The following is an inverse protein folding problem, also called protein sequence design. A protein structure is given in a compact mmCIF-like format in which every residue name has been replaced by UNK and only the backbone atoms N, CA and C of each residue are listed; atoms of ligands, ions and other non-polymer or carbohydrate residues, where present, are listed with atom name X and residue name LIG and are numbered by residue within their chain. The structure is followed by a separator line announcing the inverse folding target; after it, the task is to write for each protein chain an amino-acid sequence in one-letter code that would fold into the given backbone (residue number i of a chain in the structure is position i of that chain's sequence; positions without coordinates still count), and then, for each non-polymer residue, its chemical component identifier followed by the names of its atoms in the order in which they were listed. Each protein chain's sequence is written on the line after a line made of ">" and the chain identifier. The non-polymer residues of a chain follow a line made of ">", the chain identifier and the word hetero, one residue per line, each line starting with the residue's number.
data_IF_961019987913
#
_entry.id   IF_961019987913
#
_cell.length_a   1.000
_cell.length_b   1.000
_cell.length_c   1.000
_cell.angle_alpha   90.00
_cell.angle_beta   90.00
_cell.angle_gamma   90.00
#
_symmetry.space_group_name_H-M   'P 1'
#
loop_
_entity.id
_entity.type
_entity.pdbx_description
1 polymer ?
#
# COMPACT_ATOMS: atom_id res chain seq x y z
N UNK A 1 -4.14 -18.74 9.72
CA UNK A 1 -5.74 -18.37 10.44
C UNK A 1 -4.98 -17.07 11.07
N UNK A 2 -4.59 -17.08 11.94
CA UNK A 2 -4.31 -15.72 12.82
C UNK A 2 -4.64 -14.41 11.97
N UNK A 3 -4.27 -14.19 10.67
CA UNK A 3 -4.93 -13.15 9.45
C UNK A 3 -6.29 -12.92 9.61
N UNK A 4 -7.30 -14.01 9.81
CA UNK A 4 -8.45 -13.65 9.62
C UNK A 4 -8.80 -13.04 11.45
N UNK A 5 -8.35 -13.43 12.46
CA UNK A 5 -8.65 -12.32 13.34
C UNK A 5 -7.66 -11.35 14.13
N UNK A 6 -7.67 -10.27 12.65
CA UNK A 6 -7.28 -9.44 12.11
C UNK A 6 -5.58 -9.19 12.44
N UNK A 7 -4.89 -10.15 12.83
CA UNK A 7 -3.12 -10.20 12.89
C UNK A 7 -3.12 -9.25 11.73
N UNK A 8 -1.87 -8.15 11.86
CA UNK A 8 -1.02 -7.33 10.83
C UNK A 8 0.40 -7.48 10.95
N UNK A 9 1.21 -7.36 10.27
CA UNK A 9 2.36 -6.89 10.23
C UNK A 9 1.90 -5.41 11.19
N UNK A 10 2.91 -5.04 11.42
CA UNK A 10 3.23 -3.39 12.25
C UNK A 10 3.85 -2.52 11.53
N UNK A 11 3.13 -1.69 11.02
CA UNK A 11 3.52 -0.61 9.98
C UNK A 11 4.93 0.42 10.61
N UNK A 12 5.93 0.66 10.14
CA UNK A 12 7.38 1.29 10.66
C UNK A 12 6.81 2.95 10.73
N UNK A 13 6.77 3.40 11.50
CA UNK A 13 6.94 4.91 11.64
C UNK A 13 7.71 5.89 10.94
N UNK A 14 8.55 5.45 10.10
CA UNK A 14 9.57 5.44 9.24
C UNK A 14 8.29 5.77 7.52
N UNK A 15 7.36 4.93 7.67
CA UNK A 15 6.48 4.69 6.30
C UNK A 15 5.86 5.70 6.48
N UNK A 16 5.49 6.94 5.44
CA UNK A 16 4.54 7.94 5.19
C UNK A 16 3.28 7.34 5.47
N UNK A 17 2.74 8.67 5.99
CA UNK A 17 1.18 8.26 6.78
C UNK A 17 0.18 8.32 5.15
N UNK A 18 0.84 8.91 3.94
CA UNK A 18 0.45 8.51 2.58
C UNK A 18 0.22 6.88 1.98
N UNK A 19 1.14 6.48 2.41
CA UNK A 19 1.36 4.73 1.78
C UNK A 19 1.09 3.97 3.10
N UNK A 20 0.90 4.60 4.14
CA UNK A 20 0.46 3.44 5.61
C UNK A 20 -1.14 3.84 5.59
N UNK A 21 -1.48 4.61 5.21
CA UNK A 21 -3.15 4.59 5.37
C UNK A 21 -3.77 3.60 3.86
N UNK A 22 -2.94 3.97 2.44
CA UNK A 22 -3.02 3.14 1.31
C UNK A 22 -3.26 1.56 2.19
N UNK A 23 -1.82 0.74 2.75
CA UNK A 23 -1.71 -0.70 2.98
C UNK A 23 -2.82 -0.39 4.28
N UNK A 24 -3.18 0.22 4.70
CA UNK A 24 -4.44 0.04 6.01
C UNK A 24 -5.89 -0.64 4.83
N UNK A 25 -5.76 0.57 3.95
CA UNK A 25 -7.06 0.12 3.14
C UNK A 25 -7.36 -0.87 2.35
N UNK A 26 -5.83 -1.82 2.11
CA UNK A 26 -5.95 -2.68 1.06
C UNK A 26 -6.06 -3.79 1.70
N UNK A 27 -5.67 -3.69 3.93
CA UNK A 27 -5.79 -4.65 4.39
C UNK A 27 -7.39 -4.91 5.01
N UNK A 28 -7.89 -4.08 4.35
CA UNK A 28 -9.52 -4.28 5.17
C UNK A 28 -10.06 -5.22 4.78
N UNK A 29 -10.82 -6.02 6.21
CA UNK A 29 -11.18 -7.25 6.05
C UNK A 29 -12.23 -7.62 5.08
N UNK A 30 -12.87 -6.51 5.13
CA UNK A 30 -14.58 -6.40 4.07
C UNK A 30 -13.74 -6.12 2.82
N UNK A 31 -14.33 -6.93 1.58
CA UNK A 31 -13.93 -6.72 -0.03
C UNK A 31 -14.39 -5.75 -0.27
N UNK A 32 -15.60 -5.38 0.06
CA UNK A 32 -16.03 -3.58 -0.92
C UNK A 32 -14.86 -2.52 -0.51
N UNK A 33 -14.14 -2.77 0.59
CA UNK A 33 -13.49 -1.52 1.01
C UNK A 33 -11.84 -1.69 0.15
N UNK A 34 -11.67 -2.26 -0.27
CA UNK A 34 -10.41 -2.79 -0.41
C UNK A 34 -10.32 -1.94 -1.85
N UNK A 35 -9.70 -1.10 -2.25
CA UNK A 35 -9.00 -0.49 -3.57
C UNK A 35 -9.19 -1.72 -4.53
N UNK A 36 -9.51 -1.89 -5.74
CA UNK A 36 -8.96 -2.57 -7.01
C UNK A 36 -7.64 -2.43 -7.93
N UNK A 37 -7.12 -3.48 -8.00
CA UNK A 37 -6.00 -3.19 -8.57
C UNK A 37 -5.79 -1.89 -10.06
N UNK A 38 -6.84 -1.71 -10.42
CA UNK A 38 -6.98 -0.54 -11.30
C UNK A 38 -7.06 0.68 -10.25
N UNK A 39 -7.50 0.45 -9.59
CA UNK A 39 -7.52 2.05 -9.11
C UNK A 39 -6.24 2.07 -8.27
N UNK A 40 -5.91 1.13 -7.43
CA UNK A 40 -4.69 1.17 -6.86
C UNK A 40 -3.00 1.62 -8.25
N UNK A 41 -3.45 1.17 -9.07
CA UNK A 41 -2.43 1.38 -10.17
C UNK A 41 -2.87 2.96 -10.46
N UNK A 42 -3.80 3.37 -10.94
CA UNK A 42 -4.26 4.80 -11.12
C UNK A 42 -3.60 5.64 -9.71
N UNK A 43 -4.40 5.28 -8.90
CA UNK A 43 -3.54 5.83 -7.56
C UNK A 43 -1.76 6.40 -7.74
N UNK A 44 -1.35 5.20 -8.00
CA UNK A 44 0.07 5.50 -7.48
C UNK A 44 0.91 6.39 -8.97
N UNK A 45 0.17 5.73 -10.13
CA UNK A 45 0.51 6.25 -11.51
C UNK A 45 0.47 8.20 -11.30
N UNK A 46 -0.79 8.44 -10.64
CA UNK A 46 -1.15 9.98 -10.63
C UNK A 46 -0.06 10.82 -9.15
N UNK A 47 0.36 10.03 -8.22
CA UNK A 47 1.36 10.02 -7.72
C UNK A 47 2.71 10.49 -8.46
N UNK A 48 3.34 9.17 -9.36
CA UNK A 48 4.28 9.71 -9.97
C UNK A 48 4.14 10.74 -10.97
N UNK A 49 3.34 11.21 -11.40
CA UNK A 49 3.05 12.01 -12.45
C UNK A 49 3.19 13.08 -11.61
N UNK A 50 2.65 13.49 -10.86
CA UNK A 50 2.93 14.63 -9.72
C UNK A 50 3.86 14.99 -8.88
N UNK A 51 4.73 14.11 -8.75
CA UNK A 51 6.05 14.17 -8.46
C UNK A 51 7.18 14.72 -9.56
N UNK A 52 7.02 14.11 -10.64
CA UNK A 52 7.43 14.65 -12.04
C UNK A 52 7.07 15.65 -12.24
N UNK A 53 5.94 16.19 -12.17
CA UNK A 53 5.34 17.59 -12.90
C UNK A 53 6.34 18.81 -11.22
N UNK A 54 6.37 18.75 -10.53
CA UNK A 54 7.19 19.15 -9.46
C UNK A 54 8.61 18.59 -9.28
N UNK A 55 9.47 18.16 -9.90
CA UNK A 55 10.84 17.89 -10.32
C UNK A 55 10.80 18.76 -11.64
N UNK A 56 10.03 19.06 -12.62
CA UNK A 56 9.99 19.41 -13.87
C UNK A 56 9.95 21.37 -13.62
N UNK A 57 9.34 21.59 -12.70
CA UNK A 57 8.97 22.75 -12.23
C UNK A 57 9.66 23.72 -10.89
N UNK A 58 10.97 23.10 -10.59
CA UNK A 58 11.52 23.47 -9.73
C UNK A 58 12.64 24.31 -10.51
N UNK A 59 13.04 24.10 -11.63
CA UNK A 59 13.25 25.29 -12.96
C UNK A 59 12.49 25.99 -12.73
N UNK A 60 11.25 26.26 -12.77
CA UNK A 60 10.53 27.94 -13.16
C UNK A 60 10.27 28.67 -11.98
N UNK A 61 10.70 29.83 -12.00
CA UNK A 61 10.34 30.78 -10.78
C UNK A 61 8.68 30.99 -10.15
N UNK A 62 7.74 30.20 -11.32
CA UNK A 62 6.43 30.86 -11.04
C UNK A 62 5.54 29.58 -10.41
N UNK A 63 5.39 28.79 -9.45
CA UNK A 63 4.29 27.89 -9.52
C UNK A 63 3.80 28.44 -7.89
N UNK A 64 2.24 27.83 -8.19
CA UNK A 64 1.41 27.75 -7.00
C UNK A 64 1.32 25.90 -6.35
N UNK A 65 2.48 26.50 -5.51
CA UNK A 65 2.54 24.55 -5.28
C UNK A 65 1.63 24.22 -3.69
N UNK A 66 0.26 24.68 -3.97
CA UNK A 66 -0.42 24.91 -2.72
C UNK A 66 -1.00 23.88 -1.71
N UNK A 67 -1.71 22.59 -2.62
CA UNK A 67 -1.59 21.29 -2.51
C UNK A 67 -0.72 19.54 -2.41
N UNK A 68 -0.55 19.95 -3.72
CA UNK A 68 0.56 19.04 -3.88
C UNK A 68 1.93 18.67 -3.36
N UNK A 69 2.06 19.75 -2.41
CA UNK A 69 3.31 20.02 -1.32
C UNK A 69 3.56 19.15 -0.37
N UNK A 70 2.28 18.49 0.28
CA UNK A 70 2.30 17.86 1.27
C UNK A 70 2.72 16.16 1.02
N UNK A 71 2.15 15.57 -0.01
CA UNK A 71 2.46 14.25 -0.35
C UNK A 71 3.76 14.33 -1.10
N UNK A 72 3.90 15.11 -1.76
CA UNK A 72 5.31 15.19 -2.11
C UNK A 72 6.16 15.34 -1.35
N UNK A 73 6.23 15.89 -0.33
CA UNK A 73 7.26 16.15 0.60
C UNK A 73 7.64 14.43 1.93
N UNK A 74 6.06 14.12 1.84
CA UNK A 74 6.54 13.03 2.43
C UNK A 74 6.32 11.84 1.46
N UNK A 75 6.62 11.43 0.20
CA UNK A 75 7.28 10.92 -0.24
C UNK A 75 8.98 11.24 -0.52
N UNK A 76 9.05 12.31 -0.61
CA UNK A 76 10.25 13.25 -0.60
C UNK A 76 11.49 12.50 0.60
N UNK A 77 10.65 12.95 1.86
CA UNK A 77 11.30 12.57 3.00
C UNK A 77 11.39 10.83 3.19
N UNK A 78 10.44 9.87 2.84
CA UNK A 78 10.52 8.50 2.57
C UNK A 78 11.84 8.32 1.84
N UNK A 79 12.53 8.55 0.18
CA UNK A 79 13.42 8.26 -0.27
C UNK A 79 14.56 8.69 0.43
N UNK A 80 14.72 9.88 1.04
CA UNK A 80 15.72 10.15 1.72
C UNK A 80 15.82 9.28 3.05
N UNK A 81 15.20 8.85 3.67
CA UNK A 81 15.27 7.81 4.70
C UNK A 81 15.69 6.42 3.97
N UNK A 82 15.09 5.99 2.66
CA UNK A 82 15.71 4.83 2.14
C UNK A 82 16.94 5.31 2.24
N UNK A 83 17.49 6.15 1.41
CA UNK A 83 19.02 6.37 0.92
C UNK A 83 20.08 6.27 2.28
N UNK A 84 19.36 6.82 3.26
CA UNK A 84 20.16 6.81 4.65
C UNK A 84 20.33 5.57 4.90
N UNK A 85 19.64 4.86 5.11
CA UNK A 85 19.63 3.66 5.14
C UNK A 85 20.68 2.65 4.72
N UNK A 86 20.13 3.03 3.50
CA UNK A 86 21.44 2.38 2.35
C UNK A 86 22.73 2.70 2.41
N UNK A 87 23.15 4.06 2.66
CA UNK A 87 24.01 4.21 3.04
C UNK A 87 24.84 3.88 4.35
N UNK A 88 24.37 4.00 5.51
CA UNK A 88 24.59 3.62 6.52
C UNK A 88 24.66 1.92 6.41
N UNK A 89 24.54 0.68 5.57
CA UNK A 89 24.40 0.02 5.79
C UNK A 89 25.80 -0.62 5.95
N UNK A 90 26.02 -1.32 6.67
CA UNK A 90 27.86 -1.94 6.57
C UNK A 90 27.81 -2.92 5.72
N UNK A 91 29.11 -3.16 4.88
CA UNK A 91 29.34 -4.19 3.78
C UNK A 91 29.17 -5.89 4.53
N UNK A 92 29.45 -5.91 5.68
CA UNK A 92 28.76 -7.16 6.00
C UNK A 92 26.76 -7.25 5.50
N UNK A 93 26.12 -6.65 6.29
CA UNK A 93 25.05 -6.11 5.71
C UNK A 93 24.45 -6.31 4.46
N UNK A 94 25.03 -5.73 3.21
CA UNK A 94 25.16 -5.96 1.77
C UNK A 94 25.64 -7.57 1.18
N UNK A 95 26.31 -8.51 2.20
CA UNK A 95 26.89 -9.39 1.59
C UNK A 95 26.24 -10.98 2.00
N UNK A 96 24.85 -10.36 3.32
CA UNK A 96 23.89 -11.27 3.86
C UNK A 96 23.13 -11.61 2.52
N UNK A 97 23.44 -12.74 2.07
CA UNK A 97 22.28 -13.70 1.23
C UNK A 97 20.96 -13.83 2.05
N UNK A 98 19.55 -13.23 0.91
CA UNK A 98 18.58 -13.51 1.34
C UNK A 98 18.22 -14.63 2.60
N UNK A 99 18.65 -14.59 4.46
CA UNK A 99 17.81 -15.76 4.54
C UNK A 99 16.40 -15.95 4.91
N UNK A 100 16.33 -16.66 3.97
CA UNK A 100 14.80 -17.13 4.03
C UNK A 100 14.46 -17.99 5.40
N UNK A 101 13.14 -17.50 6.29
CA UNK A 101 13.11 -18.01 7.05
C UNK A 101 12.53 -19.20 7.12
N UNK A 102 12.95 -20.73 7.25
CA UNK A 102 12.63 -22.11 7.43
C UNK A 102 11.76 -22.12 7.33
N UNK A 103 10.72 -21.73 7.19
CA UNK A 103 8.97 -22.10 6.90
C UNK A 103 8.47 -21.25 5.48
N UNK A 104 9.38 -20.67 5.01
CA UNK A 104 9.33 -19.62 3.68
C UNK A 104 9.37 -21.08 2.33
N UNK A 105 8.43 -21.01 1.85
CA UNK A 105 7.67 -21.49 0.42
C UNK A 105 7.12 -20.78 -0.33
N UNK A 106 8.13 -20.97 -1.45
CA UNK A 106 7.84 -20.17 -3.14
C UNK A 106 7.02 -20.83 -4.00
N UNK A 107 6.91 -22.08 -3.80
CA UNK A 107 6.21 -22.86 -4.68
C UNK A 107 4.72 -23.45 -4.45
N UNK A 108 4.03 -23.11 -5.78
CA UNK A 108 2.43 -23.43 -5.31
C UNK A 108 2.30 -24.44 -4.34
N UNK A 109 1.50 -23.74 -3.16
CA UNK A 109 0.66 -25.30 -2.67
C UNK A 109 -0.88 -25.11 -2.52
N UNK A 110 -1.45 -26.42 -2.54
CA UNK A 110 -2.80 -26.41 -1.80
C UNK A 110 -2.88 -25.63 -0.19
N UNK A 111 -4.14 -24.92 -0.15
CA UNK A 111 -4.31 -24.68 1.23
C UNK A 111 -5.63 -25.18 1.38
N UNK A 112 -5.54 -25.71 2.47
CA UNK A 112 -6.57 -26.38 2.75
C UNK A 112 -7.72 -25.42 3.99
N UNK A 113 -8.45 -25.08 3.84
CA UNK A 113 -8.73 -23.89 5.03
C UNK A 113 -10.27 -24.34 5.49
N UNK A 114 -10.66 -25.35 5.83
CA UNK A 114 -12.05 -25.31 6.24
C UNK A 114 -11.65 -24.84 7.61
N UNK A 115 -13.63 -24.22 7.56
CA UNK A 115 -14.29 -23.52 8.33
C UNK A 115 -13.10 -22.78 9.05
N UNK A 116 -12.66 -21.49 8.05
CA UNK A 116 -12.11 -20.19 8.54
C UNK A 116 -13.03 -19.27 9.22
N UNK A 117 -12.51 -18.66 9.99
CA UNK A 117 -13.34 -17.64 11.00
C UNK A 117 -14.04 -16.46 10.03
N UNK A 118 -14.68 -15.65 10.06
CA UNK A 118 -14.89 -14.07 9.51
C UNK A 118 -13.91 -13.31 9.48
N UNK A 119 -13.23 -12.93 8.61
CA UNK A 119 -11.68 -12.17 8.82
C UNK A 119 -12.77 -10.67 9.73
N UNK A 120 -11.43 -10.24 10.25
CA UNK A 120 -11.93 -8.63 11.28
C UNK A 120 -11.03 -8.27 11.01
N UNK A 121 -11.31 -6.69 11.13
CA UNK A 121 -9.93 -5.41 11.02
C UNK A 121 -9.07 -5.48 12.25
N UNK A 122 -7.78 -5.04 12.01
CA UNK A 122 -7.22 -5.19 13.44
C UNK A 122 -7.22 -3.79 14.17
N UNK A 123 -7.20 -4.64 15.28
CA UNK A 123 -7.92 -3.27 16.27
C UNK A 123 -6.53 -2.36 16.61
N UNK A 124 -5.15 -3.02 16.31
CA UNK A 124 -4.02 -2.30 16.51
C UNK A 124 -4.25 -1.12 15.67
N UNK A 125 -4.44 -1.31 14.27
CA UNK A 125 -4.21 -0.17 13.42
C UNK A 125 -4.94 0.75 13.62
N UNK A 126 -6.48 0.57 14.09
CA UNK A 126 -7.06 2.05 14.62
C UNK A 126 -5.84 3.23 15.05
N UNK A 127 -5.41 2.70 16.05
CA UNK A 127 -4.50 3.64 16.44
C UNK A 127 -3.19 4.60 15.79
N UNK A 128 -3.68 4.44 14.80
CA UNK A 128 -2.86 5.07 13.19
C UNK A 128 -3.17 5.90 12.56
N UNK A 129 -5.05 6.10 13.00
CA UNK A 129 -5.67 6.76 12.27
C UNK A 129 -5.31 7.93 12.55
N UNK A 130 -4.34 8.52 12.15
CA UNK A 130 -4.19 10.10 11.89
C UNK A 130 -5.21 10.98 11.32
N UNK A 131 -5.89 11.85 12.23
CA UNK A 131 -6.59 12.53 11.73
C UNK A 131 -6.62 13.01 9.98
N UNK A 132 -7.57 12.63 9.31
CA UNK A 132 -7.42 13.39 8.44
C UNK A 132 -8.67 13.45 7.98
N UNK A 133 -8.81 15.25 8.57
CA UNK A 133 -10.28 16.29 8.57
C UNK A 133 -9.76 16.38 6.88
N UNK A 134 -10.46 15.39 5.67
CA UNK A 134 -10.24 15.69 4.47
C UNK A 134 -11.71 15.08 3.82
N UNK A 135 -12.55 15.50 3.67
CA UNK A 135 -13.78 14.84 3.03
C UNK A 135 -13.45 14.21 1.59
N UNK A 136 -13.06 13.54 1.16
CA UNK A 136 -12.98 12.70 0.00
C UNK A 136 -14.47 11.86 -0.69
N UNK A 137 -15.37 13.16 -1.31
CA UNK A 137 -16.68 12.42 -1.63
C UNK A 137 -15.72 11.25 -2.88
N UNK A 138 -16.32 10.08 -2.77
CA UNK A 138 -16.23 9.31 -3.93
C UNK A 138 -17.56 9.32 -4.61
N UNK A 139 -17.87 9.92 -5.75
CA UNK A 139 -18.80 10.39 -6.29
C UNK A 139 -19.36 8.74 -7.05
N UNK A 140 -20.15 7.86 -6.25
CA UNK A 140 -20.76 6.67 -7.13
C UNK A 140 -21.08 7.09 -8.57
N UNK A 141 -20.49 6.38 -9.41
CA UNK A 141 -21.08 6.02 -10.42
C UNK A 141 -21.52 4.43 -10.36
N UNK A 142 -22.64 4.47 -10.45
CA UNK A 142 -23.33 2.89 -10.63
C UNK A 142 -23.27 2.32 -11.96
N UNK A 143 -22.82 1.80 -12.46
CA UNK A 143 -23.19 0.56 -13.43
C UNK A 143 -22.21 -0.75 -13.38
N UNK A 144 -23.55 -2.16 -12.73
CA UNK A 144 -23.06 -3.26 -13.37
C UNK A 144 -22.90 -3.98 -13.89
N UNK A 145 -21.87 -4.10 -14.56
CA UNK A 145 -22.25 -5.57 -15.54
C UNK A 145 -22.16 -6.92 -14.62
N UNK A 146 -22.71 -7.27 -14.90
CA UNK A 146 -22.87 -9.35 -14.41
C UNK A 146 -21.33 -9.81 -14.80
N UNK A 147 -20.68 -9.98 -13.68
CA UNK A 147 -19.39 -11.33 -13.83
C UNK A 147 -20.14 -12.61 -14.30
N UNK A 148 -20.22 -13.03 -15.26
CA UNK A 148 -19.85 -14.58 -15.92
C UNK A 148 -19.10 -14.97 -15.82
N UNK A 149 -18.88 -16.42 -14.72
CA UNK A 149 -18.01 -17.79 -14.74
C UNK A 149 -17.54 -17.37 -15.92
N UNK A 150 -16.15 -17.68 -16.55
CA UNK A 150 -15.43 -18.83 -17.66
C UNK A 150 -14.24 -19.10 -17.01
N UNK A 151 -14.10 -20.36 -16.05
CA UNK A 151 -12.62 -21.01 -16.33
C UNK A 151 -13.15 -22.48 -16.82
N UNK A 152 -13.01 -22.64 -17.84
CA UNK A 152 -13.57 -23.88 -18.05
C UNK A 152 -11.69 -24.07 -19.29
N UNK A 153 -11.10 -25.05 -17.95
CA UNK A 153 -10.14 -25.94 -18.95
C UNK A 153 -10.37 -27.02 -19.48
N UNK A 154 -9.55 -27.36 -20.54
CA UNK A 154 -10.33 -28.37 -21.78
C UNK A 154 -9.27 -29.53 -21.01
N UNK A 155 -9.47 -30.44 -20.49
CA UNK A 155 -8.29 -32.01 -20.72
C UNK A 155 -6.63 -32.05 -21.56
#
# INVERSE_FOLDING_TARGET
>A
IKICKGLRPTISKHIPKLLADLIIKCWDAEIKNRPTTKELYQLIKKWNDEIKDIEDSEYSENCDISQNSEKYFQIKECDKIREEKFKKRSNEDKSKSFITHPQAIYTSRLLNFKNLPKPVNSSDLSSLQFNSDANYTAQSMSTNPKLNEICQDSE
#
